data_IF_398673758228
#
_entry.id   IF_398673758228
#
_cell.length_a   1.000
_cell.length_b   1.000
_cell.length_c   1.000
_cell.angle_alpha   90.00
_cell.angle_beta   90.00
_cell.angle_gamma   90.00
#
_symmetry.space_group_name_H-M   'P 1'
#
loop_
_entity.id
_entity.type
_entity.pdbx_description
1 polymer ?
#
# COMPACT_ATOMS: atom_id res chain seq x y z
N UNK A 1 3.41 -15.94 23.11
CA UNK A 1 2.97 -16.30 21.86
C UNK A 1 2.35 -15.08 21.21
N UNK A 2 3.19 -15.58 19.87
CA UNK A 2 2.91 -14.33 18.94
C UNK A 2 1.38 -13.60 19.01
N UNK A 3 0.96 -12.36 19.42
CA UNK A 3 -0.58 -12.35 19.35
C UNK A 3 -0.95 -12.25 17.46
N UNK A 4 -1.30 -13.00 16.83
CA UNK A 4 -1.68 -12.80 15.12
C UNK A 4 -2.78 -11.93 15.25
N UNK A 5 -2.44 -10.73 14.32
CA UNK A 5 -3.37 -9.48 14.27
C UNK A 5 -4.43 -9.88 13.78
N UNK A 6 -5.53 -9.81 13.41
CA UNK A 6 -6.81 -10.10 12.50
C UNK A 6 -6.69 -9.71 11.32
N UNK A 7 -7.06 -10.48 10.33
CA UNK A 7 -6.57 -10.44 9.14
C UNK A 7 -7.64 -10.05 8.45
N UNK A 8 -6.99 -8.51 7.63
CA UNK A 8 -8.07 -8.18 6.73
C UNK A 8 -8.23 -8.37 5.62
N UNK A 9 -9.89 -8.11 4.91
CA UNK A 9 -9.50 -8.53 3.28
C UNK A 9 -8.75 -7.19 3.09
N UNK A 10 -8.12 -7.36 1.88
CA UNK A 10 -7.68 -6.68 0.98
C UNK A 10 -8.09 -5.59 -0.26
N UNK A 11 -9.26 -4.79 0.40
CA UNK A 11 -10.16 -4.19 -0.37
C UNK A 11 -9.80 -3.10 -0.81
N UNK A 12 -9.35 -2.30 0.11
CA UNK A 12 -9.24 -0.48 0.24
C UNK A 12 -7.88 -0.10 -0.28
N UNK A 13 -8.02 1.05 -1.05
CA UNK A 13 -6.66 1.39 -1.83
C UNK A 13 -6.61 2.93 -1.02
N UNK A 14 -5.37 3.00 -1.15
CA UNK A 14 -4.74 4.41 -0.93
C UNK A 14 -3.89 4.90 -1.61
N UNK A 15 -3.49 6.54 -1.46
CA UNK A 15 -2.79 6.58 -2.50
C UNK A 15 -1.29 7.38 -1.06
N UNK A 16 0.10 6.91 -1.74
CA UNK A 16 1.13 7.15 -1.09
C UNK A 16 2.01 7.61 -1.88
N UNK A 17 2.93 8.42 -1.75
CA UNK A 17 3.87 9.36 -1.93
C UNK A 17 4.83 8.50 -1.12
N UNK A 18 5.78 8.11 -2.25
CA UNK A 18 7.47 7.81 -1.45
C UNK A 18 8.72 8.30 -2.41
N UNK A 19 9.85 7.94 -2.06
CA UNK A 19 11.37 8.99 -2.93
C UNK A 19 11.40 8.39 -3.96
N UNK A 20 11.91 6.41 -3.25
CA UNK A 20 12.29 5.82 -3.86
C UNK A 20 11.49 4.58 -3.79
N UNK A 21 11.90 3.40 -5.20
CA UNK A 21 11.72 2.20 -4.69
C UNK A 21 12.97 1.65 -4.29
N UNK A 22 13.27 0.90 -3.17
CA UNK A 22 14.48 -0.03 -3.02
C UNK A 22 14.71 -1.87 -3.79
N UNK A 23 15.80 -1.92 -4.12
CA UNK A 23 16.06 -3.32 -4.68
C UNK A 23 15.64 -4.28 -4.63
N UNK A 24 14.94 -4.53 -3.48
CA UNK A 24 13.24 -5.69 -2.85
C UNK A 24 12.12 -4.70 -3.36
N UNK A 25 11.95 -3.80 -3.77
CA UNK A 25 10.54 -3.24 -4.26
C UNK A 25 10.07 -3.09 -2.64
N UNK A 26 10.45 -2.00 -1.96
CA UNK A 26 9.89 -1.52 -0.75
C UNK A 26 9.86 0.38 -1.03
N UNK A 27 8.97 0.45 -0.34
CA UNK A 27 8.86 2.33 -0.72
C UNK A 27 9.27 2.63 0.42
N UNK A 28 10.67 3.89 -0.20
CA UNK A 28 11.22 4.36 1.38
C UNK A 28 10.83 5.89 1.16
N UNK A 29 10.53 6.01 3.01
CA UNK A 29 10.03 7.34 3.06
C UNK A 29 8.56 7.55 3.03
N UNK A 30 7.76 6.37 3.05
CA UNK A 30 6.26 6.43 2.32
C UNK A 30 5.44 7.48 3.38
N UNK A 31 5.00 8.34 2.61
CA UNK A 31 3.80 9.42 3.08
C UNK A 31 2.01 9.21 2.70
N UNK A 32 1.61 8.97 3.51
CA UNK A 32 0.11 8.87 3.32
C UNK A 32 -0.74 10.08 2.77
N UNK A 33 -1.22 9.88 1.63
CA UNK A 33 -1.83 11.07 1.23
C UNK A 33 -3.22 10.76 0.99
N UNK A 34 -3.89 9.77 2.04
CA UNK A 34 -5.36 9.64 1.89
C UNK A 34 -5.68 8.64 1.22
N UNK A 35 -7.75 7.93 1.51
CA UNK A 35 -8.29 6.79 0.78
C UNK A 35 -8.38 7.39 -0.63
N UNK A 36 -8.29 5.79 -1.42
CA UNK A 36 -9.01 6.54 -2.67
C UNK A 36 -10.24 5.70 -2.80
N UNK A 37 -11.20 6.14 -2.61
CA UNK A 37 -12.69 4.85 -2.43
C UNK A 37 -12.63 5.18 -4.11
N UNK A 38 -12.26 6.14 -4.79
CA UNK A 38 -12.52 6.09 -6.54
C UNK A 38 -11.96 4.68 -7.08
N UNK A 39 -11.12 3.85 -6.24
CA UNK A 39 -10.25 2.70 -6.89
C UNK A 39 -10.22 1.15 -6.28
N UNK A 40 -10.19 0.66 -7.04
CA UNK A 40 -10.32 -1.18 -6.78
C UNK A 40 -9.04 -1.70 -6.30
N UNK A 41 -8.94 -2.29 -5.56
CA UNK A 41 -7.91 -2.92 -5.12
C UNK A 41 -7.03 -3.82 -6.18
N UNK A 42 -7.93 -4.08 -6.90
CA UNK A 42 -7.51 -4.97 -8.17
C UNK A 42 -7.18 -4.32 -9.24
N UNK A 43 -7.31 -3.01 -9.28
CA UNK A 43 -6.69 -1.73 -10.39
C UNK A 43 -5.25 -1.53 -10.04
N UNK A 44 -4.56 -1.71 -8.76
CA UNK A 44 -3.98 -1.17 -8.06
C UNK A 44 -2.67 -2.24 -8.57
N UNK A 45 -1.49 -1.88 -9.62
CA UNK A 45 -0.59 -2.35 -10.21
C UNK A 45 0.96 -1.62 -9.86
N UNK A 46 2.42 -1.97 -9.91
CA UNK A 46 3.40 -1.39 -9.47
C UNK A 46 3.70 -0.60 -11.08
N UNK A 47 3.76 0.80 -11.10
CA UNK A 47 4.09 1.91 -12.14
C UNK A 47 5.51 1.60 -12.31
N UNK A 48 5.51 0.96 -14.09
CA UNK A 48 6.62 0.72 -14.64
C UNK A 48 7.88 1.95 -15.05
#
# INVERSE_FOLDING_TARGET
MPRRLPSTSPEFVAEGRYTELNKDGELRHPTWRGWRPDKSAQDVRWEY
#
